data_IF_278888525199
#
_entry.id   IF_278888525199
#
_cell.length_a   1.000
_cell.length_b   1.000
_cell.length_c   1.000
_cell.angle_alpha   90.00
_cell.angle_beta   90.00
_cell.angle_gamma   90.00
#
_symmetry.space_group_name_H-M   'P 1'
#
loop_
_entity.id
_entity.type
_entity.pdbx_description
1 polymer ?
#
# COMPACT_ATOMS: atom_id res chain seq x y z
N UNK A 1 -55.19 6.66 17.36
CA UNK A 1 -54.60 5.64 17.42
C UNK A 1 -54.06 5.07 15.82
N UNK A 2 -55.38 4.71 15.31
CA UNK A 2 -54.93 3.92 13.74
C UNK A 2 -54.38 4.68 12.64
N UNK A 3 -54.98 6.30 12.93
CA UNK A 3 -53.99 7.14 11.53
C UNK A 3 -52.12 7.01 11.47
N UNK A 4 -52.01 6.97 13.45
CA UNK A 4 -50.55 7.14 13.60
C UNK A 4 -49.83 6.06 13.21
N UNK A 5 -50.39 4.96 13.77
CA UNK A 5 -50.06 3.27 13.48
C UNK A 5 -50.01 3.76 11.54
N UNK A 6 -50.73 4.02 10.65
CA UNK A 6 -50.79 3.63 9.46
C UNK A 6 -49.69 4.65 8.85
N UNK A 7 -49.34 5.63 9.23
CA UNK A 7 -48.32 6.42 9.05
C UNK A 7 -46.88 6.56 9.44
N UNK A 8 -46.81 5.26 10.58
CA UNK A 8 -45.62 4.92 10.49
C UNK A 8 -45.51 3.16 9.94
N UNK A 9 -46.26 2.69 9.50
CA UNK A 9 -46.22 1.72 8.48
C UNK A 9 -45.86 2.42 7.11
N UNK A 10 -46.80 3.28 6.93
CA UNK A 10 -46.14 4.04 5.38
C UNK A 10 -44.99 4.85 4.86
N UNK A 11 -44.26 5.17 6.46
CA UNK A 11 -43.04 5.57 6.96
C UNK A 11 -42.02 4.22 6.65
N UNK A 12 -41.83 3.26 7.23
CA UNK A 12 -41.33 1.72 7.09
C UNK A 12 -41.04 1.66 6.10
N UNK A 13 -42.16 1.65 5.41
CA UNK A 13 -42.12 1.34 3.55
C UNK A 13 -41.72 1.75 3.03
N UNK A 14 -41.57 3.45 2.79
CA UNK A 14 -40.77 4.48 2.42
C UNK A 14 -39.23 4.24 2.42
N UNK A 15 -39.00 4.26 3.32
CA UNK A 15 -37.27 3.97 4.29
C UNK A 15 -36.53 2.17 3.42
N UNK A 16 -38.11 1.67 3.72
CA UNK A 16 -37.08 0.01 2.80
C UNK A 16 -37.28 -0.01 1.09
N UNK A 17 -38.38 0.86 0.74
CA UNK A 17 -38.21 1.03 -0.68
C UNK A 17 -36.54 1.82 -1.23
N UNK A 18 -36.34 3.11 -0.62
CA UNK A 18 -35.22 4.02 -0.45
C UNK A 18 -34.14 3.32 -0.46
N UNK A 19 -34.24 2.36 0.37
CA UNK A 19 -33.02 1.27 0.39
C UNK A 19 -32.52 0.65 -0.64
N UNK A 20 -33.67 -0.21 -1.18
CA UNK A 20 -33.35 -0.67 -2.46
C UNK A 20 -32.95 -0.15 -3.45
N UNK A 21 -33.86 1.09 -3.54
CA UNK A 21 -33.50 1.72 -4.43
C UNK A 21 -31.79 2.49 -4.28
N UNK A 22 -31.17 2.53 -3.71
CA UNK A 22 -29.88 2.84 -3.01
C UNK A 22 -29.00 1.69 -3.59
N UNK A 23 -29.16 0.40 -2.83
CA UNK A 23 -28.37 -0.52 -3.23
C UNK A 23 -28.72 -1.11 -4.69
N UNK A 24 -30.03 -0.75 -5.84
CA UNK A 24 -29.07 -0.99 -6.99
C UNK A 24 -28.61 -0.33 -7.45
N UNK A 25 -28.76 1.66 -7.09
CA UNK A 25 -27.63 2.20 -7.95
C UNK A 25 -26.29 1.69 -7.26
N UNK A 26 -25.89 1.22 -6.18
CA UNK A 26 -24.77 1.12 -5.76
C UNK A 26 -24.35 -0.43 -6.97
N UNK A 27 -24.91 -0.97 -6.93
CA UNK A 27 -25.33 -2.32 -7.91
C UNK A 27 -24.67 -2.20 -9.18
N UNK A 28 -25.58 -0.86 -9.83
CA UNK A 28 -25.30 -0.64 -11.27
C UNK A 28 -23.66 0.34 -10.96
N UNK A 29 -23.58 1.24 -10.09
CA UNK A 29 -22.11 1.39 -10.03
C UNK A 29 -21.51 0.61 -10.14
N UNK A 30 -21.43 -0.50 -9.51
CA UNK A 30 -20.14 -1.38 -9.35
C UNK A 30 -19.93 -2.01 -10.80
N UNK A 31 -21.10 -2.56 -10.89
CA UNK A 31 -21.02 -3.10 -12.72
C UNK A 31 -20.30 -2.17 -13.72
N UNK A 32 -21.16 -1.21 -13.92
CA UNK A 32 -20.25 -0.11 -14.74
C UNK A 32 -18.86 0.25 -14.40
N UNK A 33 -18.60 0.43 -13.33
CA UNK A 33 -16.90 0.66 -12.71
C UNK A 33 -16.02 -1.09 -13.19
N UNK A 34 -16.38 -2.21 -12.92
CA UNK A 34 -16.30 -3.19 -13.27
C UNK A 34 -15.64 -3.52 -15.00
N UNK A 35 -16.82 -3.22 -15.74
CA UNK A 35 -17.24 -2.83 -16.87
C UNK A 35 -15.69 -2.13 -17.50
N UNK A 36 -15.49 -0.74 -17.03
CA UNK A 36 -14.83 -0.15 -17.49
C UNK A 36 -13.42 -0.74 -17.23
N UNK A 37 -13.36 -1.30 -16.19
CA UNK A 37 -11.88 -2.23 -15.93
C UNK A 37 -11.63 -3.09 -16.89
N UNK A 38 -12.53 -3.92 -17.14
CA UNK A 38 -11.95 -4.87 -18.00
C UNK A 38 -11.80 -4.08 -19.35
N UNK A 39 -12.56 -3.32 -20.20
CA UNK A 39 -12.73 -2.84 -21.17
C UNK A 39 -11.30 -2.10 -21.28
N UNK A 40 -10.49 -1.46 -19.85
CA UNK A 40 -8.90 -1.21 -19.73
C UNK A 40 -8.37 -1.98 -19.97
N UNK A 41 -8.43 -3.12 -19.21
CA UNK A 41 -7.23 -4.30 -19.13
C UNK A 41 -6.86 -5.33 -20.52
N UNK A 42 -7.80 -4.63 -21.63
CA UNK A 42 -7.85 -5.74 -23.20
C UNK A 42 -6.60 -4.90 -23.47
N UNK A 43 -5.96 -5.65 -24.45
CA UNK A 43 -5.27 -5.60 -25.50
C UNK A 43 -4.53 -4.52 -26.22
N UNK A 44 -5.82 -4.04 -26.38
CA UNK A 44 -6.51 -3.01 -27.46
C UNK A 44 -7.69 -2.11 -26.85
N UNK A 45 -7.32 -1.31 -25.42
CA UNK A 45 -8.37 -0.68 -24.64
C UNK A 45 -8.83 0.18 -25.37
N UNK A 46 -10.73 0.13 -25.78
CA UNK A 46 -11.01 1.59 -25.97
C UNK A 46 -11.19 2.46 -24.93
N UNK A 47 -10.23 3.28 -24.82
CA UNK A 47 -10.60 4.07 -23.71
C UNK A 47 -11.80 4.90 -23.75
N UNK A 48 -12.29 5.23 -24.40
CA UNK A 48 -13.58 6.43 -24.86
C UNK A 48 -14.83 5.49 -24.28
N UNK A 49 -14.50 4.57 -24.31
CA UNK A 49 -15.50 3.02 -24.17
C UNK A 49 -15.65 3.11 -22.54
N UNK A 50 -13.89 2.91 -22.61
CA UNK A 50 -14.07 2.75 -20.79
C UNK A 50 -14.32 3.93 -19.82
N UNK A 51 -14.39 5.44 -20.81
CA UNK A 51 -14.65 6.44 -19.99
C UNK A 51 -15.92 6.92 -20.23
N UNK A 52 -17.00 6.19 -20.90
CA UNK A 52 -18.21 6.41 -21.01
C UNK A 52 -18.72 5.09 -19.89
N UNK A 53 -18.00 4.48 -19.46
CA UNK A 53 -18.49 3.33 -18.48
C UNK A 53 -18.23 4.01 -17.40
N UNK A 54 -17.32 4.70 -16.79
CA UNK A 54 -16.86 5.27 -15.52
C UNK A 54 -17.65 6.72 -15.98
N UNK A 55 -18.09 7.39 -16.48
CA UNK A 55 -18.93 8.41 -16.42
C UNK A 55 -20.35 7.94 -15.47
N UNK A 56 -20.86 6.82 -16.34
CA UNK A 56 -21.80 6.21 -15.91
C UNK A 56 -21.79 5.79 -14.10
N UNK A 57 -20.69 4.79 -13.96
CA UNK A 57 -20.47 4.71 -12.42
C UNK A 57 -20.65 5.16 -11.80
N UNK A 58 -20.27 6.47 -11.56
CA UNK A 58 -19.86 7.92 -11.15
C UNK A 58 -21.28 8.51 -10.78
N UNK A 59 -22.17 8.41 -11.96
CA UNK A 59 -23.61 9.06 -11.83
C UNK A 59 -24.34 7.93 -10.60
N UNK A 60 -24.46 7.13 -10.81
CA UNK A 60 -24.68 6.07 -10.23
C UNK A 60 -24.57 5.96 -8.68
N UNK A 61 -23.14 6.08 -8.69
CA UNK A 61 -22.75 5.79 -6.99
C UNK A 61 -23.11 7.60 -6.33
N UNK A 62 -23.26 8.81 -7.17
CA UNK A 62 -23.62 10.02 -6.54
C UNK A 62 -24.92 10.10 -6.56
N UNK A 63 -26.07 9.39 -7.02
CA UNK A 63 -27.21 9.09 -7.41
C UNK A 63 -27.57 8.31 -5.72
N UNK A 64 -26.80 7.12 -5.76
CA UNK A 64 -26.96 6.38 -4.72
C UNK A 64 -26.65 7.19 -3.23
N UNK A 65 -25.90 8.13 -3.03
CA UNK A 65 -25.21 8.62 -2.38
C UNK A 65 -26.77 9.85 -1.44
N UNK A 66 -26.78 10.88 -2.51
CA UNK A 66 -28.53 11.01 -2.21
C UNK A 66 -29.51 10.67 -1.88
N UNK A 67 -29.41 9.30 -2.74
CA UNK A 67 -30.72 8.00 -2.35
C UNK A 67 -30.54 8.06 -0.42
N UNK A 68 -29.27 7.21 -0.02
CA UNK A 68 -28.82 6.79 1.39
C UNK A 68 -28.80 8.76 2.28
N UNK A 69 -28.80 9.46 1.75
CA UNK A 69 -28.76 10.92 2.76
C UNK A 69 -30.48 10.71 2.90
N UNK A 70 -31.81 10.61 2.27
CA UNK A 70 -32.32 11.14 2.58
C UNK A 70 -33.37 10.38 3.84
N UNK A 71 -32.35 9.22 4.03
CA UNK A 71 -32.83 8.18 5.10
C UNK A 71 -31.65 8.20 6.49
N UNK A 72 -30.55 9.08 5.89
CA UNK A 72 -29.37 9.41 6.57
C UNK A 72 -28.80 7.70 7.00
N UNK A 73 -28.73 6.68 6.28
CA UNK A 73 -27.90 5.94 6.18
C UNK A 73 -26.51 6.17 5.84
N UNK A 74 -26.20 6.21 6.73
CA UNK A 74 -24.56 6.17 7.21
C UNK A 74 -23.68 5.24 6.42
N UNK A 75 -23.60 3.98 6.78
CA UNK A 75 -23.30 2.81 6.13
C UNK A 75 -23.36 2.69 5.18
N UNK A 76 -24.46 3.27 4.59
CA UNK A 76 -24.19 2.90 2.40
C UNK A 76 -24.03 4.29 2.41
N UNK A 77 -24.07 5.31 2.81
CA UNK A 77 -22.81 6.54 1.93
C UNK A 77 -21.75 6.59 1.98
N UNK A 78 -21.19 6.19 3.00
CA UNK A 78 -19.79 5.26 3.15
C UNK A 78 -19.84 4.49 2.33
N UNK A 79 -20.12 3.36 1.87
CA UNK A 79 -19.96 2.48 0.94
C UNK A 79 -19.28 3.00 -0.42
N UNK A 80 -20.60 3.84 -0.82
CA UNK A 80 -20.91 4.68 -2.11
C UNK A 80 -19.60 5.39 -1.95
N UNK A 81 -19.33 6.46 -1.25
CA UNK A 81 -18.00 7.25 -1.11
C UNK A 81 -17.15 6.48 -1.13
N UNK A 82 -16.42 5.36 -0.73
CA UNK A 82 -15.45 4.11 -0.99
C UNK A 82 -15.31 3.68 -2.18
N UNK A 83 -16.06 3.43 -2.65
CA UNK A 83 -16.88 2.98 -4.43
C UNK A 83 -16.71 4.32 -4.86
N UNK A 84 -16.47 5.32 -5.15
CA UNK A 84 -15.90 6.61 -5.81
C UNK A 84 -14.48 6.47 -5.92
N UNK A 85 -13.97 6.36 -4.37
CA UNK A 85 -12.61 6.59 -4.40
C UNK A 85 -11.86 5.48 -4.89
N UNK A 86 -12.48 3.78 -5.37
CA UNK A 86 -11.91 3.04 -5.91
C UNK A 86 -12.29 3.27 -7.33
N UNK A 87 -13.33 3.65 -8.48
CA UNK A 87 -13.43 4.08 -9.52
C UNK A 87 -12.29 5.61 -9.84
N UNK A 88 -11.94 6.23 -8.49
CA UNK A 88 -11.16 7.60 -9.45
C UNK A 88 -9.23 6.63 -9.49
N UNK A 89 -9.43 5.41 -8.63
CA UNK A 89 -8.14 4.86 -9.17
C UNK A 89 -7.76 4.20 -10.30
N UNK A 90 -9.14 3.54 -10.43
CA UNK A 90 -8.78 2.57 -11.98
C UNK A 90 -8.88 4.08 -12.99
N UNK A 91 -9.39 4.81 -12.64
CA UNK A 91 -9.36 5.74 -14.03
C UNK A 91 -7.60 6.59 -14.46
N UNK A 92 -7.20 6.72 -12.91
CA UNK A 92 -6.00 7.31 -13.01
C UNK A 92 -4.86 5.81 -13.64
N UNK A 93 -5.43 4.45 -13.27
CA UNK A 93 -4.35 3.78 -13.93
C UNK A 93 -4.86 3.56 -15.52
N UNK A 94 -6.17 3.77 -15.66
CA UNK A 94 -6.07 3.59 -17.40
C UNK A 94 -5.38 5.03 -18.27
N UNK A 95 -5.52 5.90 -17.47
CA UNK A 95 -4.54 7.05 -17.85
C UNK A 95 -2.97 6.86 -17.70
N UNK A 96 -2.70 6.22 -17.08
CA UNK A 96 -1.07 5.25 -17.19
C UNK A 96 -0.79 4.29 -18.18
N UNK A 97 -2.12 3.87 -18.64
CA UNK A 97 -1.63 2.93 -19.61
C UNK A 97 -1.88 3.73 -21.13
N UNK A 98 -2.88 4.68 -21.17
CA UNK A 98 -2.81 5.48 -22.55
C UNK A 98 -1.39 6.29 -22.58
N UNK A 99 -1.08 6.60 -21.60
CA UNK A 99 0.38 7.70 -21.36
C UNK A 99 1.34 6.62 -22.24
N UNK A 100 1.22 5.36 -21.54
CA UNK A 100 2.52 4.49 -22.23
C UNK A 100 2.44 4.01 -23.23
N UNK A 101 1.34 4.07 -24.01
CA UNK A 101 0.77 4.05 -25.57
C UNK A 101 1.39 4.98 -26.61
N UNK A 102 1.64 5.94 -25.76
CA UNK A 102 1.37 7.37 -26.60
C UNK A 102 2.42 7.96 -27.13
N UNK A 103 3.27 7.75 -26.23
CA UNK A 103 5.14 8.55 -26.25
C UNK A 103 6.58 7.53 -26.55
N UNK A 104 7.14 8.32 -27.25
CA UNK A 104 7.98 7.56 -28.00
C UNK A 104 9.14 8.20 -26.04
N UNK A 105 8.80 8.83 -25.42
CA UNK A 105 9.46 9.31 -24.44
C UNK A 105 9.51 8.63 -23.17
N UNK A 106 9.92 8.74 -22.28
CA UNK A 106 9.54 8.35 -20.58
C UNK A 106 8.34 8.75 -20.22
N UNK A 107 7.94 7.53 -19.57
CA UNK A 107 6.65 8.34 -19.14
C UNK A 107 6.50 9.38 -17.62
N UNK A 108 5.51 10.14 -17.45
CA UNK A 108 5.67 10.89 -16.59
C UNK A 108 4.26 11.24 -15.82
N UNK A 109 4.24 11.19 -14.73
CA UNK A 109 3.49 11.92 -14.07
C UNK A 109 2.38 12.81 -14.78
N UNK A 110 1.36 12.66 -15.18
CA UNK A 110 0.23 14.13 -15.61
C UNK A 110 -0.74 14.43 -14.31
N UNK A 111 -0.84 15.80 -14.80
CA UNK A 111 -1.30 16.31 -13.89
C UNK A 111 -2.98 16.42 -13.46
N UNK A 112 -3.51 15.56 -14.83
CA UNK A 112 -4.84 14.77 -14.45
C UNK A 112 -5.02 13.88 -13.66
N UNK A 113 -3.71 12.64 -13.15
CA UNK A 113 -3.34 11.33 -12.59
C UNK A 113 -3.64 11.91 -11.23
N UNK A 114 -2.59 13.10 -10.99
CA UNK A 114 -2.73 13.56 -9.51
C UNK A 114 -3.64 14.27 -9.05
N UNK A 115 -4.50 14.92 -10.38
CA UNK A 115 -5.93 15.67 -9.41
C UNK A 115 -6.89 14.11 -9.15
N UNK A 116 -7.34 13.53 -9.66
CA UNK A 116 -8.01 11.94 -9.51
C UNK A 116 -7.39 11.57 -8.23
N UNK A 117 -5.98 11.18 -8.17
CA UNK A 117 -6.27 10.73 -7.02
C UNK A 117 -6.20 11.36 -5.54
N UNK A 118 -5.84 12.71 -5.81
CA UNK A 118 -6.47 13.93 -4.70
C UNK A 118 -7.88 13.43 -4.66
N UNK A 119 -8.54 13.65 -5.69
CA UNK A 119 -10.46 13.17 -5.64
C UNK A 119 -10.54 11.96 -4.94
N UNK A 120 -9.71 11.10 -5.21
CA UNK A 120 -10.08 9.37 -4.58
C UNK A 120 -9.51 9.67 -3.15
N UNK A 121 -8.73 10.10 -2.51
CA UNK A 121 -7.85 10.57 -1.15
C UNK A 121 -10.12 11.29 -0.63
N UNK A 122 -10.01 12.21 -1.33
CA UNK A 122 -11.12 13.06 -0.50
C UNK A 122 -12.32 12.02 -0.46
N UNK A 123 -12.45 11.24 -1.08
CA UNK A 123 -13.98 10.47 -1.03
C UNK A 123 -13.50 9.59 -0.34
N UNK A 124 -12.49 8.65 0.09
CA UNK A 124 -12.45 8.06 1.19
C UNK A 124 -12.27 8.40 2.78
N UNK A 125 -11.77 9.89 2.45
CA UNK A 125 -12.06 10.83 4.17
C UNK A 125 -13.40 11.21 4.09
N UNK A 126 -14.30 11.40 3.13
CA UNK A 126 -15.41 11.41 3.01
C UNK A 126 -16.27 10.33 3.55
N UNK A 127 -15.91 8.83 3.11
CA UNK A 127 -16.58 8.15 3.10
C UNK A 127 -15.85 8.01 5.45
N UNK A 128 -14.66 8.16 5.64
CA UNK A 128 -14.90 7.85 6.70
C UNK A 128 -15.66 8.96 8.16
N UNK A 129 -15.51 10.60 7.36
CA UNK A 129 -16.11 10.76 8.54
C UNK A 129 -17.61 11.10 8.58
N UNK A 130 -18.49 10.72 7.26
CA UNK A 130 -19.93 10.08 7.12
C UNK A 130 -19.90 8.64 8.48
N UNK A 131 -18.96 8.15 8.56
CA UNK A 131 -18.98 7.16 9.69
C UNK A 131 -19.00 7.33 11.01
N UNK A 132 -18.13 8.41 11.47
CA UNK A 132 -18.09 8.94 12.99
C UNK A 132 -16.64 7.96 14.02
N UNK A 133 -17.54 7.61 14.47
CA UNK A 133 -16.86 6.62 15.18
C UNK A 133 -16.44 5.14 14.79
N UNK A 134 -14.87 5.02 15.03
CA UNK A 134 -15.01 3.75 14.50
C UNK A 134 -15.33 2.43 15.11
N UNK A 135 -15.71 2.74 16.60
CA UNK A 135 -16.53 1.87 17.64
C UNK A 135 -17.90 1.68 16.82
N UNK A 136 -18.73 2.47 16.10
CA UNK A 136 -20.20 2.12 15.60
C UNK A 136 -19.95 1.12 13.96
N UNK A 137 -19.26 1.28 13.57
CA UNK A 137 -18.82 0.95 12.37
C UNK A 137 -17.59 -0.41 11.66
N UNK A 138 -16.57 -0.71 12.55
CA UNK A 138 -15.44 -1.34 13.14
C UNK A 138 -15.17 -2.01 11.66
N UNK A 139 -15.94 -3.11 11.27
CA UNK A 139 -15.65 -3.70 9.70
C UNK A 139 -15.26 -2.52 8.84
N UNK A 140 -16.51 -1.84 8.34
CA UNK A 140 -16.61 -1.15 7.23
C UNK A 140 -15.59 0.14 7.37
N UNK A 141 -14.92 0.92 8.54
CA UNK A 141 -13.93 1.60 8.79
C UNK A 141 -12.83 1.21 8.58
N UNK A 142 -12.36 0.21 9.27
CA UNK A 142 -11.32 -0.90 8.93
C UNK A 142 -10.84 -0.76 7.58
N UNK A 143 -11.77 -1.62 6.61
CA UNK A 143 -11.86 -1.49 4.96
C UNK A 143 -11.55 -0.37 4.16
N UNK A 144 -12.25 0.79 4.86
CA UNK A 144 -12.18 2.26 4.23
C UNK A 144 -10.93 2.88 4.26
N UNK A 145 -10.41 2.66 5.60
CA UNK A 145 -9.17 3.27 6.17
C UNK A 145 -7.69 2.18 5.23
N UNK A 146 -7.86 0.97 5.02
CA UNK A 146 -7.03 0.04 4.45
C UNK A 146 -7.11 0.48 2.68
N UNK A 147 -8.28 0.49 2.58
CA UNK A 147 -8.24 1.54 0.80
C UNK A 147 -7.12 2.87 0.74
N UNK A 148 -7.55 3.80 1.86
CA UNK A 148 -6.84 4.92 2.20
C UNK A 148 -5.57 4.89 2.10
N UNK A 149 -5.31 3.62 2.50
CA UNK A 149 -4.14 3.51 2.87
C UNK A 149 -3.33 2.98 1.32
N UNK A 150 -3.76 2.15 0.68
CA UNK A 150 -3.52 1.40 -0.19
C UNK A 150 -3.32 2.96 -1.50
N UNK A 151 -4.26 3.94 -1.10
CA UNK A 151 -4.29 5.01 -2.23
C UNK A 151 -2.87 5.98 -2.15
N UNK A 152 -2.56 5.89 -0.95
CA UNK A 152 -1.55 7.29 -0.19
C UNK A 152 0.08 5.87 -1.26
N UNK A 153 -0.23 4.96 -0.99
CA UNK A 153 0.95 4.39 -1.49
C UNK A 153 1.13 4.55 -3.29
N UNK A 154 0.14 4.38 -3.78
CA UNK A 154 -0.26 4.24 -5.20
C UNK A 154 0.27 5.34 -5.58
N UNK A 155 -0.04 6.84 -4.75
CA UNK A 155 0.35 8.00 -5.06
C UNK A 155 1.66 8.12 -5.12
N UNK A 156 2.09 7.43 -4.33
CA UNK A 156 3.71 7.87 -3.38
C UNK A 156 4.58 7.11 -4.92
N UNK A 157 4.09 5.78 -5.33
CA UNK A 157 4.89 5.23 -6.45
C UNK A 157 4.78 5.41 -7.81
N UNK A 158 3.25 6.54 -7.96
CA UNK A 158 3.18 7.74 -9.05
C UNK A 158 4.09 8.54 -9.37
N UNK A 159 4.57 9.26 -8.29
CA UNK A 159 5.65 10.18 -8.01
C UNK A 159 6.68 9.96 -8.05
N UNK A 160 6.98 8.55 -7.41
CA UNK A 160 8.68 8.34 -7.36
C UNK A 160 9.06 7.29 -8.71
N UNK A 161 7.81 6.82 -9.47
CA UNK A 161 8.46 6.32 -10.80
C UNK A 161 8.16 7.30 -12.28
N UNK A 162 7.74 8.06 -12.05
CA UNK A 162 7.14 9.05 -13.10
C UNK A 162 7.41 10.96 -12.86
N UNK A 163 8.66 10.83 -12.10
CA UNK A 163 8.34 12.47 -12.13
C UNK A 163 8.55 13.20 -13.59
N UNK A 164 7.34 14.26 -13.17
CA UNK A 164 7.64 15.10 -14.71
C UNK A 164 8.83 15.76 -15.12
N UNK A 165 9.42 15.27 -15.99
CA UNK A 165 10.86 15.86 -16.81
C UNK A 165 10.32 16.83 -17.59
N UNK A 166 10.74 18.10 -17.60
CA UNK A 166 11.01 18.97 -18.46
C UNK A 166 12.02 18.66 -19.69
N UNK A 167 11.80 19.19 -20.82
CA UNK A 167 12.96 19.49 -21.78
C UNK A 167 14.39 19.67 -21.69
N UNK A 168 15.40 18.72 -21.32
CA UNK A 168 16.62 19.37 -21.60
C UNK A 168 17.25 20.19 -22.54
N UNK A 169 18.12 21.37 -21.87
CA UNK A 169 18.94 21.81 -22.20
C UNK A 169 19.31 22.78 -21.20
N UNK A 170 18.86 23.20 -20.52
CA UNK A 170 19.56 24.33 -19.23
C UNK A 170 18.86 23.82 -17.97
N UNK A 171 17.45 23.00 -18.45
CA UNK A 171 16.97 22.79 -16.95
C UNK A 171 17.66 21.45 -15.52
N UNK A 172 18.92 20.86 -16.19
CA UNK A 172 18.94 20.18 -15.04
C UNK A 172 18.83 20.45 -13.66
N UNK A 173 19.41 21.47 -13.15
CA UNK A 173 19.23 22.04 -11.59
C UNK A 173 17.30 22.08 -11.37
N UNK A 174 16.98 22.50 -12.33
CA UNK A 174 15.32 22.46 -11.95
C UNK A 174 15.05 21.42 -11.49
N UNK A 175 15.23 20.41 -12.93
CA UNK A 175 14.88 19.20 -12.66
C UNK A 175 15.50 18.01 -11.62
N UNK A 176 16.19 18.46 -11.44
CA UNK A 176 16.88 18.26 -9.91
C UNK A 176 16.41 18.41 -8.82
N UNK A 177 15.78 19.94 -8.54
CA UNK A 177 14.92 20.29 -7.41
C UNK A 177 13.32 19.86 -7.57
N UNK A 178 12.79 19.64 -8.66
CA UNK A 178 11.61 19.15 -9.25
C UNK A 178 11.45 17.73 -8.76
N UNK A 179 12.66 16.80 -9.21
CA UNK A 179 12.84 15.65 -8.61
C UNK A 179 12.52 15.39 -7.52
N UNK A 180 13.57 16.16 -6.47
CA UNK A 180 13.66 16.26 -5.27
C UNK A 180 12.33 17.09 -5.17
N UNK A 181 11.54 17.32 -5.00
CA UNK A 181 10.32 17.52 -4.65
C UNK A 181 9.04 16.67 -4.90
N UNK A 182 9.25 15.94 -6.00
CA UNK A 182 8.41 14.85 -5.79
C UNK A 182 9.07 13.71 -5.38
N UNK A 183 10.25 13.57 -4.77
CA UNK A 183 10.70 12.53 -3.84
C UNK A 183 10.43 12.70 -2.55
N UNK A 184 10.63 14.08 -1.79
CA UNK A 184 9.84 14.37 -0.99
C UNK A 184 8.49 14.16 -0.56
N UNK A 185 7.71 14.61 -1.86
CA UNK A 185 5.80 14.39 -1.65
C UNK A 185 5.76 12.70 -1.40
N UNK A 186 6.52 12.18 -1.96
CA UNK A 186 6.17 10.47 -1.91
C UNK A 186 6.72 10.38 -1.04
N UNK A 187 7.70 10.32 -0.35
CA UNK A 187 8.17 9.67 0.88
C UNK A 187 7.13 10.87 1.70
N UNK A 188 6.60 11.57 2.22
CA UNK A 188 5.63 12.51 2.47
C UNK A 188 3.93 11.27 2.84
N UNK A 189 3.51 10.67 1.33
CA UNK A 189 2.91 9.94 1.22
C UNK A 189 3.04 8.54 1.87
N UNK A 190 4.03 7.82 1.53
CA UNK A 190 4.45 6.39 2.33
C UNK A 190 4.42 6.94 3.43
N UNK A 191 4.62 8.32 4.20
CA UNK A 191 4.44 7.90 5.46
C UNK A 191 3.19 8.11 6.37
N UNK A 192 2.24 8.77 5.31
CA UNK A 192 0.55 8.96 5.75
C UNK A 192 0.22 7.51 5.42
N UNK A 193 0.72 6.51 4.43
CA UNK A 193 0.21 5.40 4.41
C UNK A 193 0.69 4.87 5.75
N UNK A 194 1.50 4.65 6.14
CA UNK A 194 1.94 3.92 7.50
C UNK A 194 1.57 4.08 8.88
N UNK A 195 0.59 5.44 8.78
CA UNK A 195 0.37 6.08 10.11
C UNK A 195 -1.42 5.36 10.05
N UNK A 196 -1.60 4.51 8.72
CA UNK A 196 -2.96 4.23 8.59
C UNK A 196 -2.95 2.84 8.54
N UNK A 197 -1.51 2.18 8.59
CA UNK A 197 -1.27 1.14 8.99
C UNK A 197 -1.43 0.29 10.42
N UNK A 198 -1.88 -0.29 11.54
CA UNK A 198 -1.54 -1.37 12.10
C UNK A 198 -0.98 -1.84 12.16
N UNK A 199 0.64 -1.80 12.64
CA UNK A 199 1.93 -2.53 11.97
C UNK A 199 1.54 -4.18 12.41
N UNK A 200 0.73 -4.36 13.64
CA UNK A 200 0.34 -6.25 13.93
C UNK A 200 -0.18 -6.58 12.61
N UNK A 201 -1.15 -5.98 11.91
CA UNK A 201 -2.30 -5.85 11.11
C UNK A 201 -1.94 -6.57 9.58
N UNK A 202 -1.40 -5.42 9.00
CA UNK A 202 -0.65 -5.71 7.95
C UNK A 202 0.87 -5.49 7.36
N UNK A 203 1.55 -6.45 8.06
CA UNK A 203 2.85 -6.47 7.85
C UNK A 203 3.23 -6.71 6.81
N UNK A 204 2.56 -6.99 5.41
CA UNK A 204 2.34 -7.45 4.29
C UNK A 204 3.06 -5.53 3.21
N UNK A 205 2.03 -5.04 3.85
CA UNK A 205 2.33 -3.33 3.44
C UNK A 205 3.03 -2.76 4.17
N UNK A 206 3.44 -3.00 4.83
CA UNK A 206 4.39 -2.17 5.88
C UNK A 206 5.98 -2.57 5.22
N UNK A 207 5.97 -3.68 5.08
CA UNK A 207 7.64 -4.28 4.24
C UNK A 207 7.64 -3.70 2.65
N UNK A 208 6.25 -3.64 1.81
CA UNK A 208 6.61 -2.98 0.83
C UNK A 208 7.09 -1.42 0.83
N UNK A 209 6.04 -0.42 1.97
CA UNK A 209 6.37 0.84 1.98
C UNK A 209 7.56 1.07 2.30
N UNK A 210 8.54 0.29 3.14
CA UNK A 210 9.69 0.11 3.68
C UNK A 210 10.93 -0.18 2.00
N UNK A 211 10.58 -1.01 1.36
CA UNK A 211 10.94 -1.25 0.05
C UNK A 211 11.11 -0.24 -0.40
N UNK A 212 10.12 0.94 -0.88
CA UNK A 212 9.49 1.57 -1.97
C UNK A 212 10.48 2.65 -0.95
N UNK A 213 10.37 3.10 0.24
CA UNK A 213 11.06 4.49 0.60
C UNK A 213 12.61 3.90 0.69
N UNK A 214 12.67 2.54 0.85
CA UNK A 214 14.59 2.83 0.75
C UNK A 214 15.33 2.71 -0.62
N UNK A 215 14.16 2.58 -1.97
CA UNK A 215 14.17 2.44 -2.94
C UNK A 215 14.85 3.81 -3.21
N UNK A 216 13.66 4.66 -2.76
CA UNK A 216 13.14 6.29 -3.30
C UNK A 216 14.64 7.04 -2.44
N UNK A 217 14.66 6.61 -1.61
CA UNK A 217 16.12 7.31 -0.92
C UNK A 217 17.22 6.85 -1.37
N UNK A 218 17.67 5.48 -2.16
CA UNK A 218 19.03 5.24 -2.72
C UNK A 218 18.85 6.11 -4.19
N UNK A 219 17.81 6.40 -5.00
CA UNK A 219 17.81 7.72 -5.96
C UNK A 219 18.44 9.05 -5.09
N UNK A 220 18.31 9.66 -3.95
CA UNK A 220 18.76 10.70 -3.55
C UNK A 220 20.19 10.72 -3.47
N UNK A 221 21.10 9.75 -3.20
CA UNK A 221 22.11 9.61 -2.75
C UNK A 221 23.37 9.96 -3.72
N UNK A 222 22.69 9.81 -5.01
CA UNK A 222 23.90 10.07 -6.06
C UNK A 222 23.96 11.57 -6.10
N UNK A 223 25.42 11.70 -6.30
CA UNK A 223 25.49 13.02 -6.29
C UNK A 223 25.19 14.07 -4.85
N UNK A 224 24.97 13.32 -3.83
CA UNK A 224 25.42 14.34 -2.53
C UNK A 224 26.72 13.64 -1.67
N UNK A 225 27.37 14.35 -1.03
CA UNK A 225 29.23 14.45 -0.13
C UNK A 225 28.59 13.05 0.57
N UNK A 226 29.71 12.21 0.80
CA UNK A 226 29.97 10.99 1.30
C UNK A 226 29.35 10.99 2.64
N UNK A 227 29.61 12.65 3.76
CA UNK A 227 28.83 11.92 4.87
C UNK A 227 27.32 12.25 4.97
N UNK A 228 26.85 13.01 4.09
CA UNK A 228 25.14 13.18 3.97
C UNK A 228 24.85 11.81 3.75
N UNK A 229 25.63 11.19 2.29
CA UNK A 229 25.24 10.07 1.84
C UNK A 229 25.03 8.56 3.17
N UNK A 230 26.11 8.76 4.16
CA UNK A 230 26.14 8.09 5.19
C UNK A 230 24.94 8.19 6.12
N UNK A 231 24.89 9.50 6.48
CA UNK A 231 23.36 9.97 7.42
C UNK A 231 22.41 9.36 6.10
N UNK A 232 22.32 9.87 5.18
CA UNK A 232 21.05 9.43 4.48
C UNK A 232 20.92 7.78 4.63
N UNK A 233 22.31 6.85 4.70
CA UNK A 233 21.83 5.42 4.28
C UNK A 233 21.92 4.95 5.90
N UNK A 234 22.13 5.70 6.62
CA UNK A 234 21.33 5.54 8.25
C UNK A 234 19.97 5.06 8.79
N UNK A 235 19.48 6.48 7.80
CA UNK A 235 17.98 6.71 8.52
C UNK A 235 17.27 5.43 7.29
N UNK A 236 17.61 5.13 6.64
CA UNK A 236 17.32 3.46 6.01
C UNK A 236 17.23 2.30 6.97
N UNK A 237 18.45 2.15 6.95
CA UNK A 237 18.58 1.01 8.18
C UNK A 237 17.71 1.43 9.54
N UNK A 238 17.81 2.56 9.92
CA UNK A 238 16.77 2.56 11.13
C UNK A 238 15.24 2.27 10.90
N UNK A 239 15.09 2.89 9.81
CA UNK A 239 13.12 2.55 9.35
C UNK A 239 13.47 0.76 9.37
N UNK A 240 14.14 0.26 9.18
CA UNK A 240 14.14 -1.38 9.09
C UNK A 240 13.88 -1.61 10.35
N UNK A 241 14.53 -1.46 11.49
CA UNK A 241 14.73 -1.69 13.30
C UNK A 241 12.94 -1.47 13.35
N UNK A 242 12.19 -0.76 12.72
CA UNK A 242 10.89 -0.84 13.32
C UNK A 242 10.08 -1.81 12.22
N UNK A 243 10.95 -2.48 11.78
CA UNK A 243 9.94 -3.81 11.28
C UNK A 243 9.83 -5.25 11.94
N UNK A 244 11.36 -4.90 13.43
CA UNK A 244 11.55 -6.11 13.95
C UNK A 244 10.36 -6.92 14.73
N UNK A 245 9.46 -5.78 15.56
CA UNK A 245 8.19 -6.53 15.92
C UNK A 245 7.20 -6.68 14.87
N UNK A 246 7.28 -6.21 13.84
CA UNK A 246 6.23 -7.03 12.70
C UNK A 246 6.81 -8.59 12.28
N UNK A 247 8.28 -8.76 12.13
CA UNK A 247 8.54 -9.82 12.08
C UNK A 247 8.33 -11.14 13.36
N UNK A 248 8.43 -10.28 14.62
CA UNK A 248 8.01 -11.31 15.69
C UNK A 248 6.30 -11.87 15.88
N UNK A 249 5.71 -10.42 15.30
CA UNK A 249 4.26 -10.93 15.24
C UNK A 249 3.97 -11.87 14.03
N UNK A 250 4.81 -11.93 12.67
CA UNK A 250 4.76 -13.03 11.77
C UNK A 250 5.37 -14.61 12.54
N UNK A 251 6.07 -14.46 12.81
CA UNK A 251 6.21 -15.92 13.84
C UNK A 251 5.54 -16.32 14.81
N UNK A 252 4.68 -15.56 15.51
CA UNK A 252 3.87 -15.64 16.20
C UNK A 252 2.42 -16.64 15.38
N UNK A 253 2.30 -15.93 14.31
CA UNK A 253 1.39 -16.10 13.64
C UNK A 253 1.10 -17.13 12.57
N UNK A 254 2.44 -17.99 12.64
CA UNK A 254 2.97 -19.11 12.05
C UNK A 254 2.77 -19.86 13.05
N UNK A 255 3.37 -19.78 13.71
CA UNK A 255 3.38 -21.03 15.12
C UNK A 255 1.81 -21.41 15.45
N UNK A 256 0.82 -20.54 15.76
CA UNK A 256 -0.22 -20.54 16.16
C UNK A 256 -1.06 -21.78 15.28
N UNK A 257 -0.66 -21.24 13.77
CA UNK A 257 -1.19 -22.36 12.39
C UNK A 257 -0.98 -23.60 12.61
N UNK A 258 0.61 -23.32 12.81
CA UNK A 258 1.35 -25.06 12.80
C UNK A 258 0.76 -25.60 14.13
N UNK A 259 0.57 -25.13 15.53
CA UNK A 259 -0.46 -25.62 16.28
C UNK A 259 -1.77 -25.99 15.92
N UNK A 260 -2.43 -25.06 15.63
CA UNK A 260 -3.62 -25.23 14.71
C UNK A 260 -4.08 -26.53 13.83
N UNK A 261 -3.23 -26.83 13.22
CA UNK A 261 -3.07 -27.76 12.11
C UNK A 261 -2.43 -29.45 12.72
N UNK A 262 -1.67 -29.54 13.78
CA UNK A 262 -1.55 -30.66 14.42
C UNK A 262 -2.87 -30.50 15.26
N UNK A 263 -3.66 -29.83 15.66
CA UNK A 263 -5.07 -30.40 16.65
C UNK A 263 -6.08 -30.56 15.80
N UNK A 264 -5.93 -30.03 14.08
CA UNK A 264 -7.07 -30.49 13.35
C UNK A 264 -6.75 -32.11 12.69
N UNK A 265 -5.82 -32.51 12.95
CA UNK A 265 -5.46 -34.10 12.17
C UNK A 265 -6.16 -34.50 13.44
N UNK A 266 -6.54 -34.30 14.83
CA UNK A 266 -7.19 -35.14 15.88
C UNK A 266 -8.62 -35.01 16.09
N UNK A 267 -9.29 -34.22 14.98
CA UNK A 267 -10.72 -33.97 14.83
C UNK A 267 -11.50 -34.28 13.40
N UNK A 268 -10.77 -34.82 12.80
CA UNK A 268 -10.99 -35.30 11.32
C UNK A 268 -11.61 -36.88 11.27
N UNK A 269 -12.16 -37.29 12.05
CA UNK A 269 -13.24 -38.17 12.07
C UNK A 269 -14.51 -37.83 13.02
N UNK A 270 -15.37 -37.21 12.29
CA UNK A 270 -16.57 -37.04 12.50
C UNK A 270 -16.86 -35.88 11.58
N UNK A 271 -18.08 -35.93 10.99
CA UNK A 271 -19.33 -35.15 10.43
C UNK A 271 -18.73 -34.15 9.21
N UNK A 272 -19.52 -34.87 8.29
CA UNK A 272 -20.36 -34.41 6.65
C UNK A 272 -21.22 -33.26 7.24
N UNK A 273 -21.29 -31.50 6.33
CA UNK A 273 -22.46 -31.13 6.50
C UNK A 273 -22.89 -29.80 6.14
N UNK A 274 -23.30 -29.50 4.56
CA UNK A 274 -24.05 -28.47 4.52
C UNK A 274 -23.01 -27.08 3.82
N UNK A 275 -22.96 -27.10 2.63
CA UNK A 275 -22.35 -25.45 2.07
C UNK A 275 -23.05 -24.47 2.30
N UNK A 276 -22.27 -23.41 2.28
CA UNK A 276 -23.12 -21.83 2.30
C UNK A 276 -22.01 -21.15 1.44
N UNK A 277 -22.80 -20.43 0.15
CA UNK A 277 -21.85 -20.08 -0.61
C UNK A 277 -21.41 -18.50 -0.12
N UNK A 278 -19.84 -18.48 0.43
CA UNK A 278 -19.30 -17.67 0.98
C UNK A 278 -18.02 -17.16 -0.19
N UNK A 279 -18.71 -16.80 -1.63
CA UNK A 279 -18.14 -15.24 -2.07
C UNK A 279 -17.31 -14.40 -1.31
N UNK A 280 -16.42 -14.50 -0.27
CA UNK A 280 -14.92 -13.99 0.27
C UNK A 280 -14.17 -14.77 -0.56
N UNK A 281 -13.52 -14.96 -1.73
CA UNK A 281 -12.13 -15.07 -1.75
C UNK A 281 -11.74 -14.58 -0.55
N UNK A 282 -11.43 -15.76 0.14
CA UNK A 282 -10.21 -15.81 1.23
C UNK A 282 -8.82 -15.82 0.62
N UNK A 283 -8.44 -14.42 0.10
CA UNK A 283 -7.34 -14.24 0.06
C UNK A 283 -5.94 -15.43 0.63
N UNK A 284 -5.44 -16.79 -0.27
CA UNK A 284 -4.58 -17.36 0.74
C UNK A 284 -4.07 -16.34 1.14
N UNK A 285 -2.93 -16.59 2.37
CA UNK A 285 -1.82 -16.08 2.87
C UNK A 285 -0.96 -16.30 1.73
N UNK A 286 -0.39 -15.05 1.04
CA UNK A 286 0.34 -15.56 -0.52
C UNK A 286 1.67 -15.86 0.51
N UNK A 287 1.98 -16.92 1.18
CA UNK A 287 3.51 -17.35 1.59
C UNK A 287 4.65 -16.97 0.77
N UNK A 288 3.97 -17.23 -0.38
CA UNK A 288 5.39 -17.19 -1.73
C UNK A 288 5.55 -15.49 -1.27
N UNK A 289 5.19 -14.93 -1.59
CA UNK A 289 5.15 -13.72 -1.83
C UNK A 289 5.64 -13.27 -0.85
N UNK A 290 4.97 -13.38 0.73
CA UNK A 290 6.12 -12.83 1.59
C UNK A 290 7.40 -13.38 1.78
N UNK A 291 7.75 -14.21 1.51
CA UNK A 291 9.49 -15.40 1.20
C UNK A 291 9.92 -14.15 0.16
N UNK A 292 9.42 -14.12 -0.86
CA UNK A 292 10.55 -12.83 -1.81
C UNK A 292 10.06 -11.46 -1.51
N UNK A 293 8.97 -11.12 -0.66
CA UNK A 293 9.44 -9.57 -0.12
C UNK A 293 10.45 -9.33 0.99
N UNK A 294 10.52 -10.75 2.07
CA UNK A 294 11.49 -10.75 2.70
C UNK A 294 12.73 -10.71 2.16
N UNK A 295 12.95 -11.82 0.83
CA UNK A 295 14.17 -11.28 0.19
C UNK A 295 14.55 -10.41 -0.11
N UNK A 296 13.52 -9.86 -0.98
CA UNK A 296 13.86 -8.59 -1.19
C UNK A 296 14.51 -7.13 -0.09
N UNK A 297 13.53 -7.75 0.69
CA UNK A 297 14.24 -6.79 2.08
C UNK A 297 15.90 -7.37 2.45
N UNK A 298 16.13 -8.49 2.46
CA UNK A 298 17.53 -8.82 2.59
C UNK A 298 18.12 -8.11 2.00
N UNK A 299 18.23 -8.41 -0.04
CA UNK A 299 18.60 -7.49 -0.75
C UNK A 299 18.94 -6.15 -0.84
N UNK A 300 18.48 -5.37 0.14
CA UNK A 300 18.30 -4.18 -0.13
C UNK A 300 18.71 -3.64 0.90
N UNK A 301 19.15 -4.30 2.62
CA UNK A 301 19.69 -4.24 3.55
C UNK A 301 21.28 -4.11 3.47
N UNK A 302 21.93 -5.50 2.12
CA UNK A 302 22.71 -5.85 1.99
C UNK A 302 23.57 -4.73 0.91
N UNK A 303 22.54 -4.54 -0.03
CA UNK A 303 23.42 -3.14 -0.97
C UNK A 303 23.66 -1.85 -0.18
N UNK A 304 22.27 -1.50 0.33
CA UNK A 304 22.53 -0.53 1.96
C UNK A 304 23.99 -0.27 2.47
N UNK A 305 24.21 -1.38 3.26
CA UNK A 305 25.41 -1.69 4.11
C UNK A 305 26.48 -1.49 3.04
N UNK A 306 26.80 -2.31 1.74
CA UNK A 306 27.35 -2.05 0.82
C UNK A 306 27.80 -0.79 0.33
N UNK A 307 27.08 0.20 0.06
CA UNK A 307 26.95 1.66 -0.15
C UNK A 307 27.19 2.52 0.94
N UNK A 308 27.16 2.15 2.10
CA UNK A 308 27.56 2.73 3.25
C UNK A 308 29.30 2.36 3.23
N UNK A 309 29.54 0.94 3.16
CA UNK A 309 30.93 0.92 3.24
C UNK A 309 31.83 1.86 2.02
N UNK A 310 30.97 2.11 0.70
CA UNK A 310 31.80 2.73 -0.14
C UNK A 310 31.93 4.26 0.38
N UNK A 311 30.45 4.82 0.74
CA UNK A 311 30.60 6.15 1.41
C UNK A 311 31.60 6.27 2.02
N UNK A 312 31.81 5.69 3.46
CA UNK A 312 32.66 5.53 4.57
C UNK A 312 34.30 6.06 4.08
N UNK A 313 34.44 5.04 3.00
CA UNK A 313 35.99 4.61 2.39
C UNK A 313 36.53 6.16 1.49
N UNK A 314 35.21 6.70 0.89
CA UNK A 314 35.20 8.19 0.53
C UNK A 314 34.94 9.09 1.33
N UNK A 315 34.74 9.01 2.72
CA UNK A 315 35.04 10.27 3.49
C UNK A 315 36.22 10.92 3.79
N UNK A 316 36.37 12.37 4.07
CA UNK A 316 37.84 12.84 4.06
C UNK A 316 38.05 12.56 5.34
N UNK A 317 37.51 12.79 6.61
CA UNK A 317 37.96 11.96 7.67
C UNK A 317 37.10 10.17 7.55
N UNK A 318 38.41 9.47 7.11
CA UNK A 318 37.96 8.22 7.58
C UNK A 318 38.06 7.77 9.71
N UNK A 319 36.89 6.73 9.42
CA UNK A 319 36.67 6.48 10.38
C UNK A 319 37.03 5.17 10.96
N UNK A 320 38.12 4.50 11.02
CA UNK A 320 38.47 2.84 10.84
C UNK A 320 37.46 2.19 11.78
N UNK A 321 36.94 2.89 12.65
CA UNK A 321 36.23 1.51 13.38
C UNK A 321 35.18 2.07 12.86
N UNK A 322 34.60 2.61 12.26
CA UNK A 322 33.40 2.63 11.61
C UNK A 322 33.34 1.77 10.56
N UNK A 323 34.20 2.04 9.38
CA UNK A 323 34.60 1.24 8.76
C UNK A 323 34.38 -0.77 8.85
N UNK A 324 35.50 -0.64 9.37
CA UNK A 324 35.59 -2.35 10.71
C UNK A 324 34.50 -2.57 10.85
N UNK A 325 32.99 -2.41 11.51
CA UNK A 325 32.01 -2.47 11.55
C UNK A 325 31.24 -2.60 10.83
N UNK A 326 31.34 -1.68 10.02
CA UNK A 326 30.57 -2.03 8.29
C UNK A 326 30.88 -2.74 7.41
N UNK A 327 32.13 -3.60 7.62
CA UNK A 327 32.35 -4.85 7.13
C UNK A 327 32.33 -6.03 7.93
N UNK A 328 32.60 -5.90 9.26
CA UNK A 328 32.14 -7.04 10.10
C UNK A 328 30.51 -7.50 9.81
N UNK A 329 29.59 -6.44 9.97
CA UNK A 329 28.30 -6.13 9.57
C UNK A 329 27.84 -6.84 8.21
N UNK A 330 28.47 -6.36 7.11
CA UNK A 330 28.24 -6.76 5.52
C UNK A 330 28.65 -8.17 5.47
N UNK A 331 29.50 -8.55 6.17
CA UNK A 331 30.64 -10.24 6.21
C UNK A 331 29.08 -10.92 6.82
N UNK A 332 28.51 -10.48 8.28
CA UNK A 332 27.79 -11.32 8.68
C UNK A 332 26.25 -11.04 8.06
N UNK A 333 25.76 -9.83 7.48
CA UNK A 333 24.21 -10.18 6.41
C UNK A 333 24.79 -11.26 5.48
N UNK A 334 25.79 -11.04 4.43
CA UNK A 334 26.20 -11.90 3.39
C UNK A 334 26.34 -13.03 3.45
N UNK A 335 26.76 -13.71 4.99
CA UNK A 335 26.80 -15.05 5.30
C UNK A 335 25.50 -15.80 5.77
N UNK A 336 24.41 -14.90 5.83
CA UNK A 336 23.25 -15.00 6.16
C UNK A 336 22.72 -15.54 5.11
N UNK A 337 23.47 -14.56 3.63
CA UNK A 337 22.78 -15.09 2.43
C UNK A 337 23.57 -15.14 1.24
N UNK A 338 23.68 -16.24 1.24
CA UNK A 338 23.95 -17.20 0.53
C UNK A 338 23.02 -18.88 -0.21
N UNK A 339 21.95 -18.34 -0.26
CA UNK A 339 21.08 -19.73 -0.57
C UNK A 339 19.92 -19.32 -2.07
N UNK A 340 20.87 -20.12 -2.78
CA UNK A 340 20.01 -19.15 -4.09
C UNK A 340 18.40 -19.49 -4.49
N UNK A 341 17.43 -18.79 -4.22
CA UNK A 341 15.95 -18.77 -4.71
C UNK A 341 15.49 -19.73 -5.49
N UNK A 342 14.92 -20.53 -3.76
CA UNK A 342 13.85 -21.21 -4.66
C UNK A 342 13.16 -22.63 -3.24
N UNK A 343 13.75 -22.47 -2.51
CA UNK A 343 13.62 -23.19 -1.59
C UNK A 343 13.89 -23.00 0.25
N UNK A 344 13.63 -22.20 0.45
CA UNK A 344 13.86 -21.77 2.18
C UNK A 344 13.04 -21.92 2.68
N UNK A 345 12.76 -22.01 3.84
CA UNK A 345 11.28 -22.50 4.76
C UNK A 345 11.16 -21.12 5.17
N UNK A 346 9.83 -20.53 5.33
CA UNK A 346 9.11 -18.65 5.60
C UNK A 346 10.15 -18.60 7.26
N UNK A 347 10.29 -19.81 8.13
CA UNK A 347 10.61 -19.21 9.43
C UNK A 347 12.14 -19.25 9.48
N UNK A 348 12.35 -20.31 8.47
CA UNK A 348 14.09 -20.03 8.52
C UNK A 348 14.84 -18.45 7.52
N UNK A 349 13.99 -17.66 7.05
CA UNK A 349 13.90 -16.65 6.14
C UNK A 349 13.85 -15.92 7.37
N UNK A 350 12.34 -16.11 8.04
CA UNK A 350 12.33 -15.16 9.46
C UNK A 350 13.35 -15.05 10.09
N UNK A 351 13.86 -16.07 10.64
CA UNK A 351 14.72 -16.34 11.55
C UNK A 351 16.43 -15.04 11.16
N UNK A 352 16.46 -15.77 9.64
CA UNK A 352 17.63 -14.94 9.21
C UNK A 352 17.60 -13.43 8.86
N UNK A 353 16.68 -12.97 9.00
CA UNK A 353 16.32 -11.57 8.75
C UNK A 353 16.09 -11.27 10.50
N UNK A 354 15.55 -11.60 10.83
CA UNK A 354 15.87 -11.34 12.64
C UNK A 354 16.88 -10.98 13.13
N UNK A 355 18.05 -11.99 12.56
CA UNK A 355 19.38 -11.74 13.30
C UNK A 355 20.27 -10.42 12.45
N UNK A 356 19.97 -10.70 11.39
CA UNK A 356 20.28 -9.58 10.62
C UNK A 356 19.97 -8.24 10.74
N UNK A 357 19.01 -8.10 11.18
CA UNK A 357 18.43 -7.37 11.71
C UNK A 357 18.82 -6.51 12.83
N UNK A 358 18.92 -7.88 13.57
CA UNK A 358 19.75 -7.78 14.96
C UNK A 358 21.01 -6.95 15.05
N UNK A 359 21.83 -7.28 14.23
CA UNK A 359 22.90 -6.71 13.75
C UNK A 359 22.87 -5.21 13.82
N UNK A 360 22.09 -5.22 12.88
CA UNK A 360 22.14 -3.93 11.77
C UNK A 360 21.64 -2.79 12.90
N UNK A 361 20.86 -3.01 13.60
CA UNK A 361 20.00 -1.87 14.94
C UNK A 361 20.19 -2.01 16.07
N UNK A 362 21.98 -2.62 16.47
CA UNK A 362 22.72 -2.35 17.61
C UNK A 362 23.12 -0.88 17.54
N UNK A 363 22.74 -0.41 18.82
CA UNK A 363 22.81 1.27 19.42
C UNK A 363 24.15 2.05 18.68
N UNK A 364 25.23 1.03 18.98
CA UNK A 364 26.92 1.33 18.94
C UNK A 364 26.96 1.39 17.11
N UNK A 365 26.43 1.29 16.59
CA UNK A 365 26.00 1.65 15.12
C UNK A 365 25.30 2.66 14.96
N UNK A 366 24.29 3.06 15.23
CA UNK A 366 23.42 4.26 15.25
C UNK A 366 23.87 5.20 16.21
N UNK A 367 24.78 5.29 17.00
CA UNK A 367 25.72 6.09 18.14
C UNK A 367 26.60 6.84 16.96
N UNK A 368 27.30 5.84 16.31
CA UNK A 368 28.61 5.89 15.23
C UNK A 368 28.45 7.20 13.96
N UNK A 369 26.91 6.70 13.75
CA UNK A 369 26.16 7.48 12.40
C UNK A 369 25.65 8.75 12.73
N UNK A 370 25.68 9.09 14.37
CA UNK A 370 25.39 10.69 14.51
C UNK A 370 26.86 11.65 14.48
#
# INVERSE_FOLDING_TARGET
MALAHQCKIDDEQSIAITKRIGNNRNELGTYYMTLAAEISSKDEPSLKAAEKAWKKSAAFFEAGIRTFETISDRPNIALLNSNIGRLLRLYVHSIGIRESKQREKARQVTEEEKMYMYKAIEAYIRAINVLGVRKNYVQIWDSIRDQLCGTYRILATLLQEYPPLAYMSIEEIVDEQRIRHFRTLANRYYDKSLTLIKPDTDVMACLRIHLEQCALKSLEVENISPSTRLRTLASILIKFKDTKPLLDHISSKIDDRKKRKSTSKIIQEQESGTQIPVNLQTRSFQYDDLTKLLGLVMKQTLTTLRNMLLAANSCKKRDPNLIFRLKDLYGKVLSIKINKEQNVDLPERLNELKEAFGYVTDSKLCDMMN
#
